data_IF_996380774371
#
_entry.id   IF_996380774371
#
_cell.length_a   1.000
_cell.length_b   1.000
_cell.length_c   1.000
_cell.angle_alpha   90.00
_cell.angle_beta   90.00
_cell.angle_gamma   90.00
#
_symmetry.space_group_name_H-M   'P 1'
#
loop_
_entity.id
_entity.type
_entity.pdbx_description
1 polymer ?
#
# COMPACT_ATOMS: atom_id res chain seq x y z
N UNK A 1 6.56 -13.71 -10.91
CA UNK A 1 6.32 -14.43 -10.17
C UNK A 1 5.07 -14.63 -9.30
N UNK A 2 4.92 -15.69 -9.37
CA UNK A 2 3.64 -16.55 -8.85
C UNK A 2 3.59 -17.01 -7.19
N UNK A 3 2.58 -15.64 -6.77
CA UNK A 3 2.63 -15.50 -5.50
C UNK A 3 0.99 -16.46 -5.03
N UNK A 4 1.22 -17.23 -3.95
CA UNK A 4 0.14 -17.63 -3.05
C UNK A 4 0.10 -17.34 -1.73
N UNK A 5 -1.04 -17.92 -1.49
CA UNK A 5 -1.67 -17.65 0.34
C UNK A 5 -2.81 -18.67 0.87
N UNK A 6 -2.52 -18.69 1.93
CA UNK A 6 -3.15 -19.69 2.71
C UNK A 6 -4.94 -19.31 2.70
N UNK A 7 -4.66 -18.28 3.19
CA UNK A 7 -6.05 -17.65 2.99
C UNK A 7 -6.18 -16.14 2.04
N UNK A 8 -7.13 -16.70 0.93
CA UNK A 8 -7.47 -15.01 0.78
C UNK A 8 -9.03 -14.70 0.26
N UNK A 9 -8.97 -13.14 0.19
CA UNK A 9 -10.09 -12.62 0.48
C UNK A 9 -10.33 -11.44 -0.30
N UNK A 10 -11.42 -10.64 -0.42
CA UNK A 10 -11.98 -9.44 -1.66
C UNK A 10 -12.02 -8.45 -0.48
N UNK A 11 -11.52 -7.47 -0.83
CA UNK A 11 -11.63 -6.20 0.21
C UNK A 11 -12.91 -4.92 -0.78
N UNK A 12 -13.74 -4.56 -0.08
CA UNK A 12 -14.75 -3.22 -1.01
C UNK A 12 -14.06 -2.07 -0.49
N UNK A 13 -14.37 -0.90 0.00
CA UNK A 13 -14.12 0.00 0.30
C UNK A 13 -13.00 0.50 0.94
N UNK A 14 -13.11 -0.56 2.15
CA UNK A 14 -12.41 -0.56 3.14
C UNK A 14 -11.74 -1.84 3.32
N UNK A 15 -10.43 -1.96 3.89
CA UNK A 15 -9.23 -2.98 3.75
C UNK A 15 -8.84 -3.24 5.08
N UNK A 16 -9.29 -4.64 5.96
CA UNK A 16 -8.63 -4.58 6.97
C UNK A 16 -7.61 -5.82 7.07
N UNK A 17 -6.33 -5.69 7.31
CA UNK A 17 -5.15 -6.36 7.71
C UNK A 17 -5.40 -7.12 9.33
N UNK A 18 -5.57 -8.65 9.29
CA UNK A 18 -5.89 -9.08 10.19
C UNK A 18 -4.32 -9.36 11.39
N UNK A 19 -3.54 -10.07 11.05
CA UNK A 19 -1.99 -9.60 11.59
C UNK A 19 -2.05 -8.33 12.46
N UNK A 20 -2.21 -7.46 12.39
CA UNK A 20 -2.48 -6.32 13.70
C UNK A 20 -3.46 -5.79 13.61
N UNK A 21 -4.39 -5.80 13.19
CA UNK A 21 -5.91 -5.11 13.53
C UNK A 21 -6.00 -3.59 12.55
N UNK A 22 -5.47 -3.60 11.39
CA UNK A 22 -5.09 -2.46 11.07
C UNK A 22 -6.44 -2.46 9.74
N UNK A 23 -6.99 -0.95 10.21
CA UNK A 23 -8.13 -0.88 9.10
C UNK A 23 -7.50 0.48 8.20
N UNK A 24 -8.04 0.07 6.77
CA UNK A 24 -7.42 1.21 5.63
C UNK A 24 -8.98 1.66 5.20
N UNK A 25 -8.71 2.71 4.85
CA UNK A 25 -10.21 3.43 4.27
C UNK A 25 -9.72 3.99 3.21
N UNK A 26 -9.84 3.72 1.91
CA UNK A 26 -9.05 4.84 0.77
C UNK A 26 -10.12 6.28 0.82
N UNK A 27 -9.38 7.48 0.36
CA UNK A 27 -9.92 8.70 0.00
C UNK A 27 -9.89 8.82 -1.49
N UNK A 28 -8.79 8.50 -2.04
CA UNK A 28 -8.30 8.98 -3.41
C UNK A 28 -7.60 8.29 -4.01
N UNK A 29 -7.59 7.92 -5.54
CA UNK A 29 -6.37 7.68 -6.13
C UNK A 29 -6.47 8.76 -7.42
N UNK A 30 -5.03 9.16 -8.01
CA UNK A 30 -4.51 10.07 -8.50
C UNK A 30 -3.51 8.99 -9.01
N UNK A 31 -2.93 9.64 -10.22
CA UNK A 31 -1.93 9.89 -10.99
C UNK A 31 -0.67 10.77 -11.09
N UNK A 32 0.81 10.84 -10.36
CA UNK A 32 1.37 11.84 -9.92
C UNK A 32 2.83 11.28 -10.90
N UNK A 33 3.51 12.52 -10.73
CA UNK A 33 4.64 12.16 -10.85
C UNK A 33 5.98 11.92 -10.43
N UNK A 34 5.73 12.73 -9.37
CA UNK A 34 6.19 12.20 -7.74
C UNK A 34 5.15 12.06 -6.45
N UNK A 35 5.95 11.71 -5.67
CA UNK A 35 4.67 11.37 -4.51
C UNK A 35 5.97 12.20 -2.97
N UNK A 36 5.07 13.31 -2.57
CA UNK A 36 5.61 13.88 -1.53
C UNK A 36 4.74 13.79 -0.32
N UNK A 37 5.18 13.72 1.33
CA UNK A 37 4.18 13.81 2.16
C UNK A 37 3.61 15.23 1.71
N UNK A 38 2.60 15.53 2.76
CA UNK A 38 1.53 16.48 2.29
C UNK A 38 2.23 17.91 2.64
N UNK A 39 3.04 18.15 3.65
CA UNK A 39 3.64 19.17 4.66
C UNK A 39 4.83 18.95 4.51
N UNK A 40 5.96 18.64 3.60
CA UNK A 40 7.01 18.22 3.53
C UNK A 40 7.57 19.64 3.94
N UNK A 41 8.85 19.26 4.85
CA UNK A 41 9.61 20.33 6.09
C UNK A 41 11.20 19.78 6.06
N UNK A 42 12.29 19.83 5.86
CA UNK A 42 13.02 19.85 5.95
C UNK A 42 14.04 18.63 4.75
N UNK A 43 14.40 17.97 5.50
CA UNK A 43 14.61 16.61 4.65
C UNK A 43 13.10 15.61 5.17
N UNK A 44 13.09 15.00 4.04
CA UNK A 44 12.19 14.07 3.90
C UNK A 44 12.41 13.07 2.92
N UNK A 45 11.09 11.77 2.93
CA UNK A 45 11.61 10.84 1.77
C UNK A 45 10.12 11.07 1.09
N UNK A 46 10.63 10.70 -0.48
CA UNK A 46 9.91 11.27 -1.60
C UNK A 46 9.98 10.18 -2.28
N UNK A 47 9.28 9.96 -3.28
CA UNK A 47 9.67 9.36 -4.68
C UNK A 47 9.64 10.50 -6.17
N UNK A 48 10.81 10.59 -6.86
CA UNK A 48 11.15 11.56 -7.69
C UNK A 48 10.67 10.77 -8.86
N UNK A 49 10.06 11.49 -10.08
CA UNK A 49 10.05 11.83 -11.02
C UNK A 49 10.64 10.80 -11.83
N UNK A 50 10.18 9.60 -12.87
CA UNK A 50 11.56 8.52 -13.28
C UNK A 50 10.66 9.25 -14.90
N UNK A 51 11.49 9.07 -15.85
CA UNK A 51 11.30 9.04 -17.00
C UNK A 51 10.92 7.55 -17.36
N UNK A 52 9.57 7.74 -18.30
CA UNK A 52 8.81 6.57 -18.72
C UNK A 52 8.04 5.98 -17.91
N UNK A 53 7.90 6.59 -16.46
CA UNK A 53 7.03 6.16 -15.63
C UNK A 53 6.36 7.42 -14.77
N UNK A 54 4.66 6.80 -14.57
CA UNK A 54 4.13 7.54 -13.47
C UNK A 54 3.77 6.80 -12.30
N UNK A 55 3.49 7.81 -11.03
CA UNK A 55 2.97 6.56 -9.67
C UNK A 55 1.47 6.78 -9.82
N UNK A 56 0.69 5.84 -9.84
CA UNK A 56 -0.72 5.56 -9.43
C UNK A 56 -0.74 5.68 -7.93
N UNK A 57 -1.57 6.60 -7.32
CA UNK A 57 -1.38 6.35 -5.64
C UNK A 57 -2.07 6.23 -4.91
N UNK A 58 -2.85 5.25 -4.21
CA UNK A 58 -3.89 5.33 -3.50
C UNK A 58 -3.29 6.04 -1.87
N UNK A 59 -4.68 7.13 -1.82
CA UNK A 59 -4.52 7.43 -0.12
C UNK A 59 -5.84 7.60 0.28
N UNK A 60 -5.41 7.23 2.01
CA UNK A 60 -6.79 7.11 2.67
C UNK A 60 -5.91 7.38 3.81
N UNK A 61 -6.88 7.28 4.84
CA UNK A 61 -6.59 6.68 6.48
C UNK A 61 -6.38 5.52 6.55
N UNK A 62 -5.51 5.04 7.63
CA UNK A 62 -5.18 3.69 8.23
C UNK A 62 -5.74 3.98 9.82
N UNK A 63 -6.06 3.43 10.79
CA UNK A 63 -6.22 3.03 12.10
C UNK A 63 -5.58 1.51 12.77
N UNK A 64 -4.88 1.86 13.45
CA UNK A 64 -3.70 0.53 14.10
C UNK A 64 -4.89 0.29 15.54
N UNK A 65 -5.36 -0.43 15.35
CA UNK A 65 -6.17 -0.92 16.73
C UNK A 65 -5.44 -2.26 17.67
N UNK A 66 -4.21 -2.65 16.40
CA UNK A 66 -3.76 -3.82 17.17
C UNK A 66 -2.58 -3.53 18.48
N UNK A 67 -2.05 -4.50 18.99
CA UNK A 67 -0.84 -4.31 20.01
C UNK A 67 0.44 -3.92 19.75
N UNK A 68 1.02 -4.12 18.45
CA UNK A 68 2.19 -3.86 17.64
C UNK A 68 2.19 -2.89 16.60
N UNK A 69 3.40 -2.25 16.56
CA UNK A 69 3.69 -1.18 15.58
C UNK A 69 3.70 -2.28 14.02
N UNK A 70 3.26 -1.85 12.74
CA UNK A 70 3.52 -2.39 11.85
C UNK A 70 4.32 -1.51 11.01
N UNK A 71 5.29 -2.97 10.59
CA UNK A 71 6.77 -2.55 9.18
C UNK A 71 6.21 -2.73 7.92
N UNK A 72 5.80 -1.58 7.16
CA UNK A 72 5.64 -2.25 5.36
C UNK A 72 6.45 -3.27 5.24
N UNK A 73 7.96 -3.06 5.60
CA UNK A 73 9.04 -4.27 4.79
C UNK A 73 8.58 -5.77 5.17
N UNK A 74 7.33 -6.22 5.83
CA UNK A 74 7.25 -7.47 5.96
C UNK A 74 5.40 -7.64 5.39
N UNK A 75 5.33 -6.43 4.46
CA UNK A 75 3.95 -6.35 3.83
C UNK A 75 4.62 -6.56 2.01
N UNK A 76 4.60 -7.74 0.92
CA UNK A 76 4.40 -7.20 -0.09
C UNK A 76 3.01 -6.60 -1.06
N UNK A 77 3.32 -5.24 -1.82
CA UNK A 77 2.07 -4.93 -1.99
C UNK A 77 2.57 -5.00 -3.99
N UNK A 78 1.74 -5.33 -4.75
CA UNK A 78 1.19 -5.05 -5.99
C UNK A 78 0.19 -4.93 -6.79
N UNK A 79 0.13 -4.16 -8.15
CA UNK A 79 -0.69 -4.18 -8.86
C UNK A 79 -1.17 -4.75 -9.34
N UNK A 80 -2.51 -5.35 -10.16
CA UNK A 80 -2.25 -6.36 -11.68
C UNK A 80 -3.30 -5.55 -12.41
N UNK A 81 -3.40 -5.95 -13.67
CA UNK A 81 -4.48 -5.38 -14.31
C UNK A 81 -4.37 -6.80 -15.88
N UNK A 82 -5.14 -7.61 -15.22
CA UNK A 82 -4.95 -9.17 -16.66
C UNK A 82 -3.27 -9.83 -15.91
N UNK A 83 -2.92 -10.00 -17.32
CA UNK A 83 -1.48 -10.67 -16.78
C UNK A 83 -0.43 -9.56 -16.73
N UNK A 84 -0.76 -8.31 -15.97
CA UNK A 84 0.30 -7.33 -15.60
C UNK A 84 0.66 -6.99 -14.33
N UNK A 85 1.50 -6.67 -13.70
CA UNK A 85 2.16 -6.51 -12.58
C UNK A 85 2.44 -5.52 -12.52
N UNK A 86 2.31 -4.45 -11.30
CA UNK A 86 2.85 -3.42 -11.32
C UNK A 86 3.43 -3.64 -9.80
N UNK A 87 4.90 -2.79 -9.90
CA UNK A 87 5.67 -3.02 -8.85
C UNK A 87 5.05 -1.88 -7.73
N UNK A 88 4.68 -2.36 -6.56
CA UNK A 88 3.99 -1.54 -5.73
C UNK A 88 4.94 -1.60 -4.13
N UNK A 89 4.25 -0.31 -3.05
CA UNK A 89 5.02 -0.07 -2.11
C UNK A 89 3.29 0.47 -1.24
N UNK A 90 3.79 -0.06 -0.03
CA UNK A 90 2.73 1.02 0.96
C UNK A 90 4.16 1.67 2.04
N UNK A 91 3.85 3.00 2.39
CA UNK A 91 3.78 3.64 3.31
C UNK A 91 2.90 4.38 3.96
N UNK A 92 3.68 4.82 5.11
CA UNK A 92 2.17 6.44 5.63
C UNK A 92 3.23 7.16 5.93
N UNK A 93 2.50 8.19 6.05
CA UNK A 93 2.90 10.01 6.92
C UNK A 93 3.31 9.98 8.50
N UNK A 94 3.89 10.01 8.82
CA UNK A 94 4.46 10.67 10.18
C UNK A 94 3.14 11.57 10.96
N UNK A 95 2.92 11.79 11.53
CA UNK A 95 1.97 12.31 12.27
C UNK A 95 1.51 13.95 11.85
N UNK A 96 3.17 14.58 11.37
CA UNK A 96 2.78 15.10 11.16
C UNK A 96 2.82 15.78 9.78
N UNK A 97 2.37 14.32 8.93
CA UNK A 97 2.47 15.04 7.51
C UNK A 97 3.69 15.27 6.72
N UNK A 98 4.61 15.48 7.59
CA UNK A 98 5.96 16.32 6.62
C UNK A 98 7.02 14.79 6.11
N UNK A 99 6.95 13.55 6.21
CA UNK A 99 8.20 12.58 6.06
C UNK A 99 6.62 11.13 5.59
N UNK A 100 7.42 10.61 4.96
CA UNK A 100 6.93 9.17 4.18
C UNK A 100 7.68 8.08 4.81
N UNK A 101 6.74 7.12 5.85
CA UNK A 101 7.70 6.34 6.66
C UNK A 101 7.33 5.02 6.02
N UNK A 102 8.35 3.96 6.88
CA UNK A 102 7.42 2.54 6.25
C UNK A 102 7.11 1.76 7.95
N UNK A 103 6.86 2.61 9.19
CA UNK A 103 6.47 2.05 10.05
C UNK A 103 4.73 2.80 10.63
N UNK A 104 4.02 2.41 10.85
CA UNK A 104 2.99 2.63 12.08
C UNK A 104 3.06 1.85 13.14
N UNK A 105 2.82 3.12 14.02
CA UNK A 105 2.64 2.63 15.64
C UNK A 105 1.68 2.61 16.01
N UNK A 106 1.30 1.34 17.30
CA UNK A 106 0.01 1.56 18.28
C UNK A 106 -0.71 2.07 18.24
N UNK A 107 -1.82 2.05 18.16
CA UNK A 107 -3.22 3.53 18.40
C UNK A 107 -3.07 4.49 17.31
N UNK A 108 -1.76 4.33 16.12
CA UNK A 108 -2.23 5.33 15.57
C UNK A 108 -2.83 5.17 14.63
N UNK A 109 -3.51 6.65 13.92
CA UNK A 109 -4.12 6.64 12.96
C UNK A 109 -3.29 7.84 11.94
N UNK A 110 -3.05 7.47 10.99
CA UNK A 110 -1.82 8.49 9.93
C UNK A 110 -2.55 7.44 8.73
N UNK A 111 -1.95 8.73 7.60
CA UNK A 111 -2.69 8.55 6.32
C UNK A 111 -1.57 7.99 5.55
N UNK A 112 -1.88 6.87 4.71
CA UNK A 112 -1.74 5.55 3.89
C UNK A 112 -1.15 5.97 2.66
N UNK A 113 -0.39 5.34 1.69
CA UNK A 113 -0.14 5.37 0.26
C UNK A 113 0.15 4.34 -0.02
N UNK A 114 -0.53 3.54 -1.49
CA UNK A 114 0.06 2.45 -1.72
C UNK A 114 0.71 3.13 -3.06
N UNK A 115 1.74 3.26 -3.47
CA UNK A 115 2.16 3.63 -4.28
C UNK A 115 3.02 2.44 -5.29
N UNK A 116 2.46 2.87 -7.01
CA UNK A 116 2.27 1.79 -7.67
C UNK A 116 3.46 2.36 -9.18
N UNK A 117 3.59 1.65 -9.61
CA UNK A 117 4.71 2.23 -10.61
C UNK A 117 4.14 1.52 -11.80
N UNK A 118 3.92 2.28 -13.04
CA UNK A 118 3.03 2.79 -14.06
C UNK A 118 3.92 2.91 -15.28
N UNK A 119 4.23 2.01 -16.33
CA UNK A 119 5.11 2.13 -17.54
C UNK A 119 3.79 3.41 -17.89
N UNK A 120 4.62 4.56 -19.16
CA UNK A 120 3.81 5.32 -19.59
C UNK A 120 3.20 4.34 -21.01
N UNK A 121 2.00 5.00 -20.92
CA UNK A 121 1.14 4.10 -21.73
C UNK A 121 0.23 3.13 -21.75
N UNK A 122 0.75 2.23 -20.53
CA UNK A 122 -0.02 1.20 -20.11
C UNK A 122 -1.02 2.02 -19.15
N UNK A 123 -2.23 1.48 -19.09
CA UNK A 123 -3.70 1.53 -18.06
C UNK A 123 -3.09 1.42 -16.63
N UNK A 124 -3.64 2.04 -15.68
CA UNK A 124 -3.28 2.05 -14.54
C UNK A 124 -3.64 0.38 -13.73
N UNK A 125 -2.86 0.03 -12.73
CA UNK A 125 -3.85 -1.24 -12.39
C UNK A 125 -5.17 -0.95 -11.91
N UNK A 126 -6.07 -2.21 -11.95
CA UNK A 126 -7.49 -2.25 -11.42
C UNK A 126 -7.75 -3.31 -10.36
N UNK A 127 -6.44 -3.72 -9.68
CA UNK A 127 -6.58 -4.15 -8.36
C UNK A 127 -5.58 -3.92 -7.67
N UNK A 128 -5.18 -4.02 -6.42
CA UNK A 128 -3.93 -3.73 -5.56
C UNK A 128 -4.19 -4.97 -5.06
N UNK A 129 -2.90 -5.40 -4.53
CA UNK A 129 -2.94 -6.76 -3.89
C UNK A 129 -1.78 -6.74 -2.91
N UNK A 130 -1.99 -7.70 -1.68
CA UNK A 130 -1.46 -7.37 -0.42
C UNK A 130 -0.86 -8.22 -0.16
N UNK A 131 0.02 -8.74 0.83
CA UNK A 131 0.47 -10.36 0.89
C UNK A 131 1.11 -9.98 2.29
N UNK A 132 0.62 -10.77 3.19
CA UNK A 132 1.12 -10.73 4.59
C UNK A 132 1.28 -12.14 5.22
N UNK A 133 2.03 -12.01 6.78
CA UNK A 133 2.05 -13.27 7.54
C UNK A 133 1.20 -12.90 9.03
N UNK A 134 1.08 -13.61 9.16
CA UNK A 134 1.01 -13.53 10.84
C UNK A 134 1.71 -13.32 11.79
N UNK A 135 2.91 -13.90 11.39
CA UNK A 135 4.49 -13.95 11.58
C UNK A 135 4.71 -12.52 10.71
N UNK A 136 5.16 -11.51 11.17
CA UNK A 136 5.60 -10.38 10.52
C UNK A 136 7.19 -10.56 10.04
N UNK A 137 7.69 -11.47 11.25
CA UNK A 137 9.21 -12.19 11.17
C UNK A 137 9.77 -12.93 10.17
N UNK A 138 8.68 -13.46 9.63
CA UNK A 138 8.97 -14.36 8.39
C UNK A 138 10.04 -13.59 6.99
N UNK A 139 10.08 -14.04 6.40
CA UNK A 139 10.59 -13.75 4.88
C UNK A 139 10.11 -13.47 4.29
N UNK A 140 10.39 -12.21 3.27
CA UNK A 140 9.46 -11.25 2.33
C UNK A 140 9.72 -12.06 0.98
N UNK A 141 11.03 -12.79 0.48
CA UNK A 141 11.55 -13.78 -0.43
C UNK A 141 10.55 -14.98 -0.58
N UNK A 142 9.76 -15.38 0.64
CA UNK A 142 8.43 -16.85 0.19
C UNK A 142 8.06 -15.88 -1.22
N UNK A 143 7.30 -17.35 -1.75
CA UNK A 143 6.36 -16.95 -2.54
C UNK A 143 5.03 -17.39 -2.31
N UNK A 144 4.92 -17.87 -1.03
CA UNK A 144 3.74 -18.20 -0.07
C UNK A 144 3.88 -17.36 1.21
N UNK A 145 2.33 -16.76 1.48
CA UNK A 145 1.94 -16.30 2.68
C UNK A 145 0.72 -16.51 3.26
N UNK A 146 0.64 -16.34 4.40
CA UNK A 146 -0.43 -16.80 4.98
C UNK A 146 -1.74 -16.03 4.74
N UNK A 147 -1.88 -14.82 4.71
CA UNK A 147 -3.02 -13.79 3.58
C UNK A 147 -2.70 -13.09 2.37
N UNK A 148 -3.56 -13.17 1.51
CA UNK A 148 -3.40 -12.18 0.58
C UNK A 148 -4.97 -11.56 0.99
N UNK A 149 -4.83 -10.27 0.19
CA UNK A 149 -6.58 -9.51 0.41
C UNK A 149 -5.94 -8.82 -1.45
N UNK A 150 -7.11 -8.96 -2.46
CA UNK A 150 -7.22 -8.07 -3.41
C UNK A 150 -8.64 -6.92 -2.86
N UNK A 151 -7.69 -6.25 -3.51
CA UNK A 151 -8.62 -4.40 -3.26
C UNK A 151 -8.67 -4.30 -4.77
N UNK A 152 -10.30 -4.52 -4.70
CA UNK A 152 -10.09 -3.98 -6.53
C UNK A 152 -10.44 -2.70 -6.47
N UNK A 153 -9.93 -1.70 -7.31
CA UNK A 153 -9.68 0.37 -7.51
C UNK A 153 -11.01 0.48 -7.40
N UNK A 154 -11.86 -0.31 -8.64
CA UNK A 154 -13.06 0.36 -9.36
C UNK A 154 -14.43 0.66 -8.14
N UNK A 155 -14.28 -0.48 -6.81
CA UNK A 155 -15.13 -0.60 -5.96
C UNK A 155 -14.81 0.43 -4.92
N UNK A 156 -13.65 1.52 -4.55
CA UNK A 156 -13.52 1.98 -3.88
C UNK A 156 -14.45 3.42 -4.32
N UNK A 157 -14.88 3.98 -4.98
CA UNK A 157 -16.08 4.63 -5.37
C UNK A 157 -14.71 6.43 -5.02
N UNK A 158 -14.31 6.81 -5.65
CA UNK A 158 -12.93 7.33 -5.77
C UNK A 158 -13.21 8.70 -7.13
N UNK A 159 -13.36 9.87 -6.62
CA UNK A 159 -13.09 10.89 -7.55
C UNK A 159 -11.86 10.68 -8.44
#
# INVERSE_FOLDING_TARGET
>A
MKLTADHESKAGAGMKLQMNAITFTADKAEKLKEVKPANPNGYYNYYEEQEGYTYFVVTGKAENEGSMALDTDNILVRGTRGNIEYKGKLLFSNTEESDLVNKMEKDAEQTFYFILLVKDGQEPPDTIEVFYNDDFRKSQKAEHYDYSIRWPVDSLDLE
#
